data_IF_212230080317
#
_entry.id   IF_212230080317
#
_cell.length_a   1.000
_cell.length_b   1.000
_cell.length_c   1.000
_cell.angle_alpha   90.00
_cell.angle_beta   90.00
_cell.angle_gamma   90.00
#
_symmetry.space_group_name_H-M   'P 1'
#
loop_
_entity.id
_entity.type
_entity.pdbx_description
1 polymer ?
#
# COMPACT_ATOMS: atom_id res chain seq x y z
N UNK A 1 32.05 39.59 5.65
CA UNK A 1 31.26 39.14 6.01
C UNK A 1 30.50 38.90 4.00
N UNK A 2 29.95 37.93 3.90
CA UNK A 2 30.90 36.38 3.62
C UNK A 2 30.34 35.65 2.50
N UNK A 3 30.90 35.52 1.19
CA UNK A 3 30.29 35.05 0.18
C UNK A 3 30.11 33.69 0.50
N UNK A 4 30.11 32.77 1.36
CA UNK A 4 29.31 31.71 1.71
C UNK A 4 27.96 31.90 2.18
N UNK A 5 27.63 32.96 2.22
CA UNK A 5 25.69 32.79 2.46
C UNK A 5 25.10 32.49 1.15
N UNK A 6 25.56 33.01 0.04
CA UNK A 6 25.02 32.89 -0.95
C UNK A 6 24.96 31.59 -2.13
N UNK A 7 26.19 31.70 -1.28
CA UNK A 7 26.77 29.52 -1.87
C UNK A 7 25.94 28.41 -0.72
N UNK A 8 25.09 28.89 -0.06
CA UNK A 8 24.21 27.93 1.03
C UNK A 8 23.19 28.26 0.28
N UNK A 9 22.43 28.90 -0.84
CA UNK A 9 21.07 28.90 -1.37
C UNK A 9 21.21 28.13 -2.35
N UNK A 10 22.03 27.43 -2.83
CA UNK A 10 21.89 27.06 -4.43
C UNK A 10 22.70 25.36 -4.32
N UNK A 11 22.37 25.01 -3.17
CA UNK A 11 22.17 23.42 -3.24
C UNK A 11 20.37 22.95 -3.10
N UNK A 12 19.59 23.01 -4.05
CA UNK A 12 18.97 22.24 -4.35
C UNK A 12 19.15 21.18 -4.09
N UNK A 13 18.74 20.36 -2.92
CA UNK A 13 19.32 19.01 -3.33
C UNK A 13 19.20 18.20 -4.38
N UNK A 14 20.43 17.71 -5.56
CA UNK A 14 19.86 16.93 -6.84
C UNK A 14 19.41 16.03 -6.45
N UNK A 15 18.11 16.32 -7.00
CA UNK A 15 16.84 15.42 -7.11
C UNK A 15 17.74 13.80 -6.97
N UNK A 16 16.93 12.99 -6.50
CA UNK A 16 17.60 12.09 -6.22
C UNK A 16 16.55 10.70 -7.44
N UNK A 17 17.56 9.30 -8.14
CA UNK A 17 16.52 8.77 -8.67
C UNK A 17 15.26 8.40 -8.28
N UNK A 18 15.15 8.27 -7.16
CA UNK A 18 13.69 7.78 -6.24
C UNK A 18 13.21 8.73 -6.52
N UNK A 19 13.92 9.76 -5.95
CA UNK A 19 12.68 11.59 -5.69
C UNK A 19 12.02 11.50 -7.34
N UNK A 20 12.83 11.80 -8.22
CA UNK A 20 12.97 11.66 -9.52
C UNK A 20 11.12 11.08 -10.06
N UNK A 21 11.47 9.63 -9.64
CA UNK A 21 10.58 8.68 -10.12
C UNK A 21 9.30 8.81 -9.27
N UNK A 22 9.41 9.43 -8.62
CA UNK A 22 8.20 10.05 -7.43
C UNK A 22 7.34 10.93 -8.19
N UNK A 23 8.25 11.77 -8.75
CA UNK A 23 7.65 13.61 -9.63
C UNK A 23 7.21 12.57 -10.38
N UNK A 24 7.54 11.68 -11.46
CA UNK A 24 7.11 11.27 -12.77
C UNK A 24 5.89 10.43 -12.15
N UNK A 25 5.87 9.77 -11.62
CA UNK A 25 4.30 8.99 -10.89
C UNK A 25 3.38 9.47 -10.53
N UNK A 26 3.44 10.44 -10.06
CA UNK A 26 2.65 11.14 -9.56
C UNK A 26 1.87 12.66 -10.75
N UNK A 27 2.91 13.18 -11.84
CA UNK A 27 2.50 13.90 -12.83
C UNK A 27 1.58 12.51 -14.26
N UNK A 28 1.93 11.13 -14.35
CA UNK A 28 1.40 10.70 -14.93
C UNK A 28 0.48 9.31 -14.59
N UNK A 29 0.53 9.06 -13.79
CA UNK A 29 -0.25 7.63 -12.83
C UNK A 29 -1.22 8.24 -11.94
N UNK A 30 -1.18 9.05 -11.22
CA UNK A 30 -1.79 9.99 -10.09
C UNK A 30 -3.35 10.56 -11.06
N UNK A 31 -4.63 10.57 -10.18
CA UNK A 31 -5.34 11.91 -10.42
C UNK A 31 -4.93 13.38 -9.84
N UNK A 32 -5.59 14.21 -10.24
CA UNK A 32 -5.18 15.66 -10.13
C UNK A 32 -5.82 16.11 -8.42
N UNK A 33 -6.10 15.24 -7.98
CA UNK A 33 -6.61 15.35 -6.31
C UNK A 33 -6.91 13.92 -5.73
N UNK A 34 -6.92 13.20 -4.80
CA UNK A 34 -7.28 12.32 -4.05
C UNK A 34 -8.82 12.12 -3.50
N UNK A 35 -9.45 11.41 -3.55
CA UNK A 35 -10.93 11.00 -3.48
C UNK A 35 -10.49 10.62 -2.30
N UNK A 36 -11.11 11.09 -0.93
CA UNK A 36 -11.23 10.31 0.29
C UNK A 36 -12.59 9.58 0.51
N UNK A 37 -11.84 8.51 1.16
CA UNK A 37 -13.17 7.41 1.96
C UNK A 37 -12.79 7.20 3.27
N UNK A 38 -14.21 6.85 3.62
CA UNK A 38 -13.48 6.21 5.10
C UNK A 38 -12.94 5.04 5.17
N UNK A 39 -12.53 4.91 6.52
CA UNK A 39 -11.10 3.40 7.18
C UNK A 39 -12.76 2.36 6.30
N UNK A 40 -11.67 1.48 6.47
CA UNK A 40 -12.60 0.21 6.12
C UNK A 40 -12.96 -0.40 4.48
N UNK A 41 -13.77 -0.70 4.32
CA UNK A 41 -13.81 -1.67 2.63
C UNK A 41 -14.03 -0.49 1.71
N UNK A 42 -14.39 0.29 1.91
CA UNK A 42 -14.39 1.55 0.99
C UNK A 42 -12.83 1.84 0.52
N UNK A 43 -11.70 1.13 1.16
CA UNK A 43 -10.49 1.71 0.53
C UNK A 43 -9.62 1.06 0.38
N UNK A 44 -10.09 -0.15 -0.83
CA UNK A 44 -9.25 -1.19 -1.47
C UNK A 44 -8.61 -0.50 -2.71
N UNK A 45 -7.34 -1.46 -3.02
CA UNK A 45 -7.05 -0.81 -4.68
C UNK A 45 -6.36 -1.66 -5.31
N UNK A 46 -7.17 -1.81 -6.92
CA UNK A 46 -7.73 -2.66 -7.81
C UNK A 46 -6.07 -2.91 -8.18
N UNK A 47 -5.94 -4.43 -8.83
CA UNK A 47 -4.57 -4.78 -9.31
C UNK A 47 -4.12 -3.84 -9.99
N UNK A 48 -4.31 -3.12 -11.34
CA UNK A 48 -3.81 -2.50 -11.73
C UNK A 48 -2.91 -1.57 -11.39
N UNK A 49 -3.69 -0.83 -9.94
CA UNK A 49 -2.66 -0.08 -9.18
C UNK A 49 -1.45 -0.09 -8.51
N UNK A 50 -1.67 -1.02 -8.00
CA UNK A 50 -0.66 -2.10 -7.77
C UNK A 50 0.54 -2.35 -8.57
N UNK A 51 -0.12 -2.85 -9.80
CA UNK A 51 1.16 -3.50 -10.87
C UNK A 51 1.91 -2.02 -11.33
N UNK A 52 1.43 -0.87 -11.25
CA UNK A 52 1.57 0.67 -12.02
C UNK A 52 2.66 1.14 -11.07
N UNK A 53 2.26 0.36 -10.17
CA UNK A 53 3.59 0.81 -8.45
C UNK A 53 4.63 0.22 -8.63
N UNK A 54 4.19 -0.93 -8.84
CA UNK A 54 5.79 -2.00 -8.95
C UNK A 54 6.25 -1.99 -9.95
N UNK A 55 5.70 -1.81 -11.14
CA UNK A 55 6.53 -1.61 -12.64
C UNK A 55 7.33 -0.29 -12.74
N UNK A 56 6.52 1.04 -11.73
CA UNK A 56 7.24 1.91 -11.64
C UNK A 56 8.67 2.30 -11.21
N UNK A 57 8.63 1.69 -9.78
CA UNK A 57 9.59 1.14 -8.43
C UNK A 57 10.38 0.60 -8.62
N UNK A 58 10.36 -0.45 -9.58
CA UNK A 58 10.67 -2.06 -9.49
C UNK A 58 12.39 -2.15 -9.52
N UNK A 59 12.87 -0.96 -10.16
CA UNK A 59 14.63 -0.73 -10.32
C UNK A 59 15.05 0.01 -8.72
N UNK A 60 13.82 0.34 -7.94
CA UNK A 60 14.15 1.01 -7.06
C UNK A 60 13.93 -0.07 -5.71
N UNK A 61 12.83 -0.90 -6.22
CA UNK A 61 13.34 -1.70 -4.77
C UNK A 61 13.36 -3.09 -4.87
N UNK A 62 13.81 -3.85 -6.22
CA UNK A 62 14.61 -4.97 -6.55
C UNK A 62 14.20 -6.05 -5.28
N UNK A 63 15.25 -6.32 -4.29
CA UNK A 63 14.58 -7.45 -3.51
C UNK A 63 13.99 -6.69 -2.18
N UNK A 64 14.07 -5.25 -1.95
CA UNK A 64 13.62 -4.70 -0.66
C UNK A 64 11.98 -5.45 -0.30
N UNK A 65 11.67 -4.80 0.46
CA UNK A 65 10.68 -5.77 1.14
C UNK A 65 9.43 -4.50 1.47
N UNK A 66 7.86 -4.65 1.90
CA UNK A 66 7.30 -3.46 2.39
C UNK A 66 7.46 -2.80 3.17
N UNK A 67 8.14 -2.87 4.35
CA UNK A 67 8.94 -1.45 5.10
C UNK A 67 9.66 -0.37 3.92
N UNK A 68 10.77 -0.70 3.44
CA UNK A 68 11.35 0.04 2.23
C UNK A 68 9.97 0.67 1.32
N UNK A 69 9.04 -0.10 0.71
CA UNK A 69 7.71 0.54 0.06
C UNK A 69 7.42 1.17 0.59
N UNK A 70 6.53 1.53 1.75
CA UNK A 70 5.93 2.18 2.99
C UNK A 70 6.70 3.41 3.06
N UNK A 71 8.05 3.50 3.40
CA UNK A 71 8.56 4.81 4.07
C UNK A 71 9.55 4.99 2.67
N UNK A 72 9.52 4.58 1.56
CA UNK A 72 10.20 5.35 0.41
C UNK A 72 9.39 6.11 -0.52
N UNK A 73 8.39 5.12 -0.89
CA UNK A 73 7.57 5.35 -2.21
C UNK A 73 6.20 6.02 -1.55
N UNK A 74 5.22 5.01 -0.81
CA UNK A 74 3.91 5.26 -0.11
C UNK A 74 4.13 6.68 0.58
N UNK A 75 4.61 6.71 1.64
CA UNK A 75 4.62 7.62 2.32
C UNK A 75 5.07 9.22 1.80
N UNK A 76 6.00 9.00 0.66
CA UNK A 76 6.43 9.75 -0.12
C UNK A 76 5.52 10.60 -1.23
N UNK A 77 5.08 9.36 -2.08
CA UNK A 77 3.94 9.69 -2.43
C UNK A 77 2.57 10.37 -1.98
N UNK A 78 1.94 9.89 -0.27
CA UNK A 78 1.09 10.01 -0.24
C UNK A 78 1.21 11.43 0.80
N UNK A 79 2.34 11.76 1.40
CA UNK A 79 2.62 13.00 1.73
C UNK A 79 2.00 14.62 1.59
N UNK A 80 2.21 14.82 0.43
CA UNK A 80 1.12 16.48 -0.06
C UNK A 80 -0.02 15.81 0.58
N UNK A 81 -0.79 15.00 0.67
CA UNK A 81 -2.59 14.97 1.17
C UNK A 81 -2.76 14.43 2.39
N UNK A 82 -1.31 13.59 2.60
CA UNK A 82 -1.59 12.69 3.94
C UNK A 82 -2.66 11.91 4.03
N UNK A 83 -3.03 11.30 2.90
CA UNK A 83 -3.74 10.06 2.75
C UNK A 83 -2.77 8.58 3.04
N UNK A 84 -4.26 8.07 2.50
CA UNK A 84 -3.70 6.56 1.93
C UNK A 84 -3.56 6.50 0.75
N UNK A 85 -2.77 5.21 0.25
CA UNK A 85 -2.27 5.05 -1.15
C UNK A 85 -3.64 5.11 -1.68
N UNK A 86 -4.36 4.06 -1.54
CA UNK A 86 -5.52 4.01 -1.94
C UNK A 86 -6.93 5.02 -2.64
N UNK A 87 -7.10 6.50 -1.49
CA UNK A 87 -7.29 7.53 -1.76
C UNK A 87 -6.63 8.32 -2.80
N UNK A 88 -5.27 7.88 -2.75
CA UNK A 88 -4.41 8.79 -3.95
C UNK A 88 -4.74 8.09 -4.99
N UNK A 89 -4.71 7.11 -5.38
CA UNK A 89 -4.89 5.99 -7.15
C UNK A 89 -6.83 5.94 -7.11
N UNK A 90 -7.66 6.04 -6.17
CA UNK A 90 -8.98 6.23 -6.53
C UNK A 90 -9.42 4.80 -5.99
N UNK A 91 -9.74 5.81 -5.04
CA UNK A 91 -10.28 3.77 -3.49
C UNK A 91 -11.38 3.13 -4.16
N UNK A 92 -11.16 1.86 -3.83
CA UNK A 92 -12.57 0.83 -4.70
C UNK A 92 -12.76 0.13 -2.98
N UNK A 93 -14.15 -0.87 -3.59
CA UNK A 93 -14.89 -1.98 -2.70
C UNK A 93 -14.21 -2.65 -2.90
N UNK A 94 -13.91 -3.31 -1.41
CA UNK A 94 -13.09 -4.19 -1.07
C UNK A 94 -13.24 -5.92 -1.91
N UNK A 95 -12.86 -6.46 -2.68
CA UNK A 95 -13.23 -8.09 -2.84
C UNK A 95 -12.37 -8.78 -1.90
N UNK A 96 -11.14 -8.80 -1.63
CA UNK A 96 -10.22 -9.68 -1.28
C UNK A 96 -9.28 -9.10 -0.44
N UNK A 97 -9.58 -9.32 1.18
CA UNK A 97 -8.71 -8.73 2.09
C UNK A 97 -7.55 -9.98 2.17
N UNK A 98 -6.31 -8.77 2.14
CA UNK A 98 -4.82 -9.53 1.89
C UNK A 98 -3.65 -9.33 3.07
N UNK A 99 -3.91 -10.90 4.28
CA UNK A 99 -2.99 -10.91 5.67
C UNK A 99 -1.10 -10.98 4.81
N UNK A 100 -0.65 -10.60 5.10
CA UNK A 100 1.28 -10.84 4.44
C UNK A 100 1.70 -10.09 5.89
N UNK A 101 2.70 -11.00 5.63
CA UNK A 101 4.05 -10.67 6.44
C UNK A 101 5.06 -9.25 5.65
N UNK A 102 5.09 -8.48 6.33
CA UNK A 102 5.82 -7.06 5.64
C UNK A 102 7.48 -7.38 4.94
N UNK A 103 8.07 -8.63 5.87
CA UNK A 103 9.46 -8.64 5.63
C UNK A 103 9.77 -9.45 4.08
N UNK A 104 8.36 -9.96 3.72
CA UNK A 104 9.08 -10.74 2.05
C UNK A 104 8.81 -9.82 1.34
N UNK A 105 10.16 -10.22 0.16
CA UNK A 105 10.54 -9.43 -1.24
C UNK A 105 9.05 -8.86 -1.53
N UNK A 106 8.92 -7.10 -1.97
CA UNK A 106 7.91 -6.83 -2.37
C UNK A 106 7.57 -7.66 -3.59
N UNK A 107 8.19 -7.98 -4.54
CA UNK A 107 7.99 -8.84 -6.00
C UNK A 107 7.19 -9.85 -5.60
N UNK A 108 7.80 -10.29 -4.88
CA UNK A 108 7.30 -11.92 -4.81
C UNK A 108 5.45 -11.59 -3.99
N UNK A 109 5.62 -10.49 -2.90
CA UNK A 109 3.82 -9.84 -2.38
C UNK A 109 3.32 -9.60 -4.03
N UNK A 110 3.65 -8.54 -5.03
CA UNK A 110 2.81 -8.44 -6.21
C UNK A 110 2.64 -9.77 -6.70
N UNK A 111 3.78 -10.26 -7.32
CA UNK A 111 3.15 -11.89 -8.24
C UNK A 111 2.37 -12.55 -7.36
N UNK A 112 1.89 -13.04 -5.89
CA UNK A 112 1.13 -13.90 -4.87
C UNK A 112 -0.07 -13.01 -5.30
N UNK A 113 -0.33 -11.82 -5.12
CA UNK A 113 -1.63 -11.34 -5.45
C UNK A 113 -2.35 -11.09 -7.16
N UNK A 114 -1.33 -11.09 -7.56
CA UNK A 114 -1.44 -10.84 -9.31
C UNK A 114 -1.81 -12.72 -9.62
N UNK A 115 -1.47 -14.04 -8.80
CA UNK A 115 -1.46 -14.89 -9.49
C UNK A 115 -3.00 -15.52 -8.64
N UNK A 116 -3.32 -14.70 -7.74
CA UNK A 116 -4.50 -15.45 -6.73
C UNK A 116 -5.60 -14.32 -7.74
N UNK A 117 -5.16 -12.57 -8.10
CA UNK A 117 -6.61 -12.60 -9.26
C UNK A 117 -6.87 -12.48 -10.50
N UNK A 118 -5.88 -13.26 -11.18
CA UNK A 118 -5.65 -14.26 -12.42
C UNK A 118 -6.16 -15.58 -12.02
N UNK A 119 -6.88 -16.51 -10.71
CA UNK A 119 -6.86 -17.49 -10.77
C UNK A 119 -8.26 -17.32 -10.42
N UNK A 120 -9.03 -16.08 -9.66
CA UNK A 120 -10.13 -16.06 -9.20
C UNK A 120 -11.11 -15.47 -10.62
N UNK A 121 -10.51 -14.41 -11.47
CA UNK A 121 -11.58 -13.69 -12.19
C UNK A 121 -10.56 -13.64 -13.35
N UNK A 122 -10.04 -14.29 -14.18
CA UNK A 122 -9.21 -14.58 -15.21
C UNK A 122 -9.80 -13.75 -16.32
N UNK A 123 -11.14 -13.14 -16.71
CA UNK A 123 -11.29 -12.19 -17.20
C UNK A 123 -11.30 -10.53 -16.76
N UNK A 124 -10.57 -10.22 -16.08
CA UNK A 124 -11.30 -8.93 -15.31
C UNK A 124 -10.17 -8.82 -14.19
N UNK A 125 -9.21 -10.08 -13.93
CA UNK A 125 -8.33 -9.82 -13.00
C UNK A 125 -7.76 -8.12 -12.53
N UNK A 126 -7.70 -7.58 -13.57
CA UNK A 126 -6.78 -6.41 -13.05
C UNK A 126 -8.02 -5.34 -12.23
N UNK A 127 -9.40 -5.33 -12.61
CA UNK A 127 -9.89 -4.78 -12.21
C UNK A 127 -10.36 -5.19 -10.09
N UNK A 128 -9.91 -6.68 -10.13
CA UNK A 128 -9.88 -7.05 -8.53
C UNK A 128 -9.87 -6.18 -7.55
N UNK A 129 -10.14 -6.00 -6.59
CA UNK A 129 -9.52 -4.88 -5.59
C UNK A 129 -9.62 -5.89 -4.04
N UNK A 130 -8.15 -5.55 -3.56
CA UNK A 130 -7.69 -6.20 -2.77
C UNK A 130 -6.93 -5.07 -1.71
N UNK A 131 -7.56 -5.27 -0.06
CA UNK A 131 -7.12 -4.41 0.82
C UNK A 131 -5.82 -4.72 1.58
N UNK A 132 -4.96 -4.18 1.29
CA UNK A 132 -3.53 -4.30 1.61
C UNK A 132 -3.29 -2.91 2.45
N UNK A 133 -2.62 -3.58 3.79
CA UNK A 133 -2.64 -2.54 5.13
C UNK A 133 -1.63 -1.44 4.89
N UNK A 134 -0.78 -1.46 4.03
CA UNK A 134 0.48 -0.47 3.50
C UNK A 134 -0.27 0.45 2.57
N UNK A 135 -0.99 0.00 1.86
CA UNK A 135 -1.77 1.10 0.83
C UNK A 135 -3.15 1.06 1.06
N UNK A 136 -3.96 0.27 1.83
CA UNK A 136 -5.36 1.00 2.79
C UNK A 136 -5.14 1.55 3.61
N UNK A 137 -4.19 1.55 4.55
CA UNK A 137 -3.94 2.36 5.63
C UNK A 137 -3.75 3.89 5.40
N UNK A 138 -3.87 5.25 5.96
CA UNK A 138 -2.90 5.83 6.16
C UNK A 138 -2.00 6.09 7.05
N UNK A 139 -0.67 5.79 6.52
CA UNK A 139 0.12 5.64 7.17
C UNK A 139 1.12 7.18 7.68
N UNK A 140 -0.10 8.03 7.54
CA UNK A 140 0.54 9.41 8.57
C UNK A 140 -0.31 9.51 9.36
N UNK A 141 -1.55 8.28 9.83
CA UNK A 141 -2.20 8.39 11.60
C UNK A 141 -2.57 7.17 11.28
N UNK A 142 -1.52 5.67 11.36
CA UNK A 142 -1.57 5.14 11.86
C UNK A 142 -2.32 4.29 13.23
N UNK A 143 -1.93 5.19 14.37
CA UNK A 143 -2.75 5.10 15.54
C UNK A 143 -4.31 5.09 15.29
N UNK A 144 -4.87 6.12 14.61
CA UNK A 144 -6.38 6.19 14.42
C UNK A 144 -6.42 4.75 13.67
N UNK A 145 -6.03 4.29 12.32
CA UNK A 145 -6.41 3.28 11.39
C UNK A 145 -5.87 2.17 12.53
N UNK A 146 -5.71 1.40 13.25
CA UNK A 146 -5.58 0.71 14.49
C UNK A 146 -6.51 0.99 15.26
N UNK A 147 -7.56 1.71 15.59
CA UNK A 147 -8.54 1.74 16.19
C UNK A 147 -7.98 2.38 17.62
N UNK A 148 -7.22 2.90 17.93
CA UNK A 148 -6.80 3.93 19.06
C UNK A 148 -7.08 3.38 20.42
N UNK A 149 -6.57 2.08 20.46
CA UNK A 149 -6.73 0.70 21.18
C UNK A 149 -8.21 0.11 21.34
N UNK A 150 -9.31 0.57 20.35
CA UNK A 150 -10.39 -0.51 20.04
C UNK A 150 -10.53 -1.03 18.82
N UNK A 151 -9.47 -2.12 18.33
CA UNK A 151 -9.01 -3.08 16.97
C UNK A 151 -10.47 -3.19 16.67
N UNK A 152 -11.57 -3.10 16.88
CA UNK A 152 -12.90 -3.43 16.41
C UNK A 152 -13.30 -1.97 15.63
N UNK A 153 -12.95 -0.87 15.60
CA UNK A 153 -12.85 0.28 14.83
C UNK A 153 -11.80 0.24 14.05
N UNK A 154 -10.93 -0.27 13.88
CA UNK A 154 -9.94 -0.10 12.84
C UNK A 154 -9.87 -0.36 11.54
N UNK A 155 -9.44 0.22 10.82
CA UNK A 155 -9.63 0.18 9.26
C UNK A 155 -9.77 -1.43 8.47
N UNK A 156 -8.72 -2.03 8.90
CA UNK A 156 -8.44 -3.54 8.55
C UNK A 156 -9.73 -4.40 8.99
N UNK A 157 -10.02 -4.10 10.46
CA UNK A 157 -11.17 -5.13 10.90
C UNK A 157 -12.59 -4.77 10.35
N UNK A 158 -12.71 -3.78 10.24
CA UNK A 158 -14.27 -2.76 9.37
C UNK A 158 -14.01 -3.44 8.16
N UNK A 159 -12.95 -3.71 7.02
CA UNK A 159 -12.44 -3.89 5.54
C UNK A 159 -12.12 -5.87 5.97
N UNK A 160 -12.24 -6.27 7.22
CA UNK A 160 -12.45 -7.76 7.02
C UNK A 160 -13.56 -8.43 7.22
N UNK A 161 -14.08 -7.59 7.92
CA UNK A 161 -15.33 -8.30 8.62
C UNK A 161 -16.75 -7.42 7.41
N UNK A 162 -16.04 -6.72 6.46
CA UNK A 162 -17.31 -6.37 5.53
C UNK A 162 -18.08 -7.37 4.91
N UNK A 163 -19.43 -7.00 4.23
CA UNK A 163 -20.28 -8.23 3.43
C UNK A 163 -18.98 -8.38 2.22
N UNK A 164 -18.67 -6.98 1.88
CA UNK A 164 -17.84 -7.14 0.43
C UNK A 164 -16.87 -7.93 0.49
N UNK A 165 -16.06 -8.82 1.40
CA UNK A 165 -15.18 -9.11 1.72
C UNK A 165 -15.25 -10.82 1.44
N UNK A 166 -14.98 -11.41 0.14
CA UNK A 166 -15.34 -12.35 -0.09
C UNK A 166 -14.55 -13.62 0.70
N UNK A 167 -13.52 -13.05 1.16
CA UNK A 167 -11.92 -13.97 1.54
C UNK A 167 -11.17 -13.12 1.89
N UNK A 168 -9.89 -13.37 2.86
CA UNK A 168 -8.58 -13.47 3.29
C UNK A 168 -7.67 -14.09 2.23
N UNK A 169 -6.79 -13.50 1.39
CA UNK A 169 -5.75 -13.79 0.59
C UNK A 169 -4.30 -13.84 1.45
N UNK A 170 -3.82 -15.15 2.34
CA UNK A 170 -2.82 -15.41 3.14
C UNK A 170 -1.52 -15.00 2.10
N UNK A 171 -0.64 -14.07 2.62
CA UNK A 171 0.30 -14.24 1.14
C UNK A 171 1.35 -14.91 1.89
N UNK A 172 1.91 -16.23 1.85
CA UNK A 172 3.15 -17.20 2.58
C UNK A 172 4.44 -16.55 1.99
N UNK A 173 5.90 -16.48 2.70
CA UNK A 173 6.76 -16.85 2.18
C UNK A 173 7.32 -18.25 2.27
N UNK A 174 8.50 -18.29 1.53
CA UNK A 174 9.07 -19.77 2.33
C UNK A 174 9.44 -20.08 3.28
N UNK A 175 9.76 -18.67 4.27
CA UNK A 175 9.68 -19.18 5.60
C UNK A 175 8.30 -19.01 6.90
N UNK A 176 6.94 -19.26 6.06
CA UNK A 176 5.84 -19.06 6.78
C UNK A 176 5.53 -18.46 7.87
N UNK A 177 6.34 -17.26 7.46
CA UNK A 177 6.38 -15.97 8.80
C UNK A 177 5.00 -15.40 9.44
N UNK A 178 4.12 -15.40 8.05
CA UNK A 178 2.58 -14.87 8.52
C UNK A 178 2.32 -15.99 9.76
N UNK A 179 2.32 -16.70 9.78
CA UNK A 179 1.79 -17.83 10.38
C UNK A 179 2.48 -17.68 12.11
N UNK A 180 3.78 -16.92 11.91
CA UNK A 180 4.40 -16.60 13.15
C UNK A 180 3.90 -15.59 14.13
N UNK A 181 3.27 -14.73 13.26
CA UNK A 181 2.90 -12.95 13.59
C UNK A 181 1.89 -13.07 14.22
N UNK A 182 1.36 -12.66 15.19
CA UNK A 182 0.25 -12.59 16.23
C UNK A 182 -0.89 -12.05 15.37
N UNK A 183 -0.56 -10.61 14.63
CA UNK A 183 -1.18 -9.93 13.25
C UNK A 183 -2.14 -10.41 12.68
N UNK A 184 -1.04 -11.30 11.67
CA UNK A 184 -1.61 -11.84 10.70
C UNK A 184 -2.07 -13.31 11.32
N UNK A 185 -2.01 -13.70 12.26
CA UNK A 185 -2.73 -15.28 13.13
C UNK A 185 -3.85 -14.36 13.54
N UNK A 186 -4.05 -13.11 14.27
CA UNK A 186 -5.90 -12.21 14.28
C UNK A 186 -6.25 -12.30 12.90
N UNK A 187 -5.52 -11.27 12.05
CA UNK A 187 -6.44 -11.57 10.29
C UNK A 187 -6.92 -12.87 10.46
N UNK A 188 -6.06 -14.15 9.88
CA UNK A 188 -7.10 -15.18 9.83
C UNK A 188 -8.17 -15.65 10.42
N UNK A 189 -8.02 -15.67 11.97
CA UNK A 189 -8.99 -15.77 13.05
C UNK A 189 -10.68 -15.08 12.91
N UNK A 190 -10.21 -13.85 12.33
CA UNK A 190 -11.55 -13.36 12.34
C UNK A 190 -11.73 -13.16 10.88
N UNK A 191 -10.91 -13.90 9.91
CA UNK A 191 -11.54 -14.00 8.36
C UNK A 191 -13.07 -15.42 8.62
N UNK A 192 -13.68 -14.20 7.60
CA UNK A 192 -15.33 -15.19 7.69
C UNK A 192 -15.64 -16.17 6.19
#
# INVERSE_FOLDING_TARGET
LSVMWVLRLTWAAAATPLSRTIERFREKDLPAAPIKCERGPGRAVAVQHLLALFNAFEHHVRNRNMYYVSENIIKPLTKPHRTSYAELVGPQSLVWFVSHFWGMPFRHFVQSVRSHAESVEPSGWLMQAYWVCTLCNNQWGVAAEVGDGHWQESSFFLALRSESCRGTCMVVDERVEPLRRSWCLFETLQSI
#
